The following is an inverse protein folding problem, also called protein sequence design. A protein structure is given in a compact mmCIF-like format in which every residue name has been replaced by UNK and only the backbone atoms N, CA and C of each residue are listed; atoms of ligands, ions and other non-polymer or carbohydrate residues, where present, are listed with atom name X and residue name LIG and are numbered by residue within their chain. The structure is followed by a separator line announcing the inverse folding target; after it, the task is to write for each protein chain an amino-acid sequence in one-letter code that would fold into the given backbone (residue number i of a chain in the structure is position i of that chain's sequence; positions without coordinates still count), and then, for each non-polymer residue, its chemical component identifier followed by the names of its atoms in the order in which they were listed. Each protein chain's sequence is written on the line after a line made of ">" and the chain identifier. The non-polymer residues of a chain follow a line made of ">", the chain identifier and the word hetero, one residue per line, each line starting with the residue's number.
data_IF_011972468677
#
_entry.id   IF_011972468677
#
_cell.length_a   1.000
_cell.length_b   1.000
_cell.length_c   1.000
_cell.angle_alpha   90.00
_cell.angle_beta   90.00
_cell.angle_gamma   90.00
#
_symmetry.space_group_name_H-M   'P 1'
#
loop_
_entity.id
_entity.type
_entity.pdbx_description
1 polymer ?
#
# COMPACT_ATOMS: atom_id res chain seq x y z
N UNK A 1 1.00 -8.69 -0.68
CA UNK A 1 1.99 -9.09 -1.84
C UNK A 1 2.72 -8.14 -2.58
N UNK A 2 3.80 -8.20 -3.65
CA UNK A 2 4.43 -6.93 -4.09
C UNK A 2 3.60 -7.49 -5.55
N UNK A 3 3.14 -6.22 -5.87
CA UNK A 3 2.75 -6.45 -7.61
C UNK A 3 4.20 -6.54 -8.62
N UNK A 4 4.01 -6.39 -9.64
CA UNK A 4 5.21 -6.16 -10.50
C UNK A 4 5.38 -4.41 -11.04
N UNK A 5 4.83 -3.20 -9.91
CA UNK A 5 5.30 -2.53 -10.09
C UNK A 5 6.30 -1.53 -8.69
N UNK A 6 6.66 -2.97 -8.12
CA UNK A 6 7.19 -3.28 -6.96
C UNK A 6 6.37 -2.78 -5.65
N UNK A 7 4.90 -2.68 -5.51
CA UNK A 7 4.16 -1.94 -4.62
C UNK A 7 3.34 -3.02 -3.53
N UNK A 8 4.28 -2.87 -2.21
CA UNK A 8 3.46 -3.45 -1.54
C UNK A 8 1.95 -3.28 -1.34
N UNK A 9 1.09 -3.99 -2.19
CA UNK A 9 -0.28 -4.10 -1.85
C UNK A 9 -0.96 -5.46 -1.69
N UNK A 10 -2.52 -5.52 -1.53
CA UNK A 10 -3.17 -6.58 -1.62
C UNK A 10 -2.88 -7.79 0.03
N UNK A 11 -2.35 -6.95 0.83
CA UNK A 11 -2.64 -7.67 2.06
C UNK A 11 -3.97 -7.57 3.21
N UNK A 12 -4.56 -9.07 3.03
CA UNK A 12 -5.38 -9.06 4.20
C UNK A 12 -5.13 -9.94 4.96
N UNK A 13 -5.70 -9.78 6.38
CA UNK A 13 -6.00 -10.71 6.83
C UNK A 13 -7.16 -11.58 7.41
N UNK A 14 -7.56 -12.65 7.08
CA UNK A 14 -8.49 -13.02 7.53
C UNK A 14 -9.16 -12.24 9.18
N UNK A 15 -10.69 -12.93 9.55
CA UNK A 15 -11.11 -11.80 10.57
C UNK A 15 -11.00 -12.42 11.81
N UNK A 16 -10.79 -13.76 11.96
CA UNK A 16 -10.66 -14.46 12.81
C UNK A 16 -9.46 -14.45 13.46
N UNK A 17 -8.40 -13.90 12.26
CA UNK A 17 -6.94 -13.79 12.49
C UNK A 17 -6.13 -12.21 13.10
N UNK A 18 -7.26 -11.16 13.07
CA UNK A 18 -6.79 -9.81 13.00
C UNK A 18 -6.51 -9.48 14.66
N UNK A 19 -6.24 -9.07 14.77
CA UNK A 19 -5.54 -8.24 16.08
C UNK A 19 -4.32 -9.21 16.59
N UNK A 20 -4.03 -10.02 16.07
CA UNK A 20 -2.33 -10.67 16.35
C UNK A 20 -1.49 -10.12 16.11
N UNK A 21 -0.98 -9.09 14.76
CA UNK A 21 -0.24 -8.46 14.30
C UNK A 21 0.34 -9.34 13.43
N UNK A 22 -0.44 -10.21 12.72
CA UNK A 22 -0.03 -10.72 11.54
C UNK A 22 0.01 -9.80 10.22
N UNK A 23 -0.69 -8.87 10.23
CA UNK A 23 -0.59 -8.18 9.10
C UNK A 23 0.68 -7.44 8.96
N UNK A 24 0.83 -6.84 10.40
CA UNK A 24 2.40 -6.05 10.47
C UNK A 24 3.78 -6.52 10.40
N UNK A 25 3.36 -8.52 10.71
CA UNK A 25 4.60 -9.35 10.89
C UNK A 25 4.80 -9.75 8.96
N UNK A 26 3.81 -9.58 8.45
CA UNK A 26 3.88 -10.04 6.75
C UNK A 26 4.52 -8.37 6.33
N UNK A 27 3.64 -7.48 6.77
CA UNK A 27 4.38 -5.91 5.62
C UNK A 27 5.73 -6.05 5.96
N UNK A 28 5.82 -5.99 7.30
CA UNK A 28 7.75 -5.88 7.49
C UNK A 28 8.67 -7.06 7.23
N UNK A 29 8.09 -8.19 6.84
CA UNK A 29 8.92 -9.19 6.28
C UNK A 29 9.00 -8.94 4.42
N UNK A 30 8.17 -8.61 4.05
CA UNK A 30 7.78 -8.24 2.64
C UNK A 30 8.98 -7.00 2.31
N UNK A 31 8.72 -6.28 3.25
CA UNK A 31 9.49 -4.67 3.23
C UNK A 31 10.89 -4.95 3.38
N UNK A 32 11.22 -6.05 4.05
CA UNK A 32 12.63 -6.02 4.21
C UNK A 32 13.22 -7.36 2.81
N UNK A 33 12.60 -8.38 2.42
CA UNK A 33 13.06 -8.77 0.80
C UNK A 33 13.24 -7.63 0.08
N UNK A 34 12.48 -6.75 0.01
CA UNK A 34 12.48 -5.63 -0.52
C UNK A 34 13.48 -4.65 -1.12
N UNK A 35 14.20 -4.55 0.38
CA UNK A 35 15.44 -3.38 0.43
C UNK A 35 16.47 -4.17 0.56
N UNK A 36 16.05 -5.87 0.68
CA UNK A 36 18.00 -6.50 -0.35
C UNK A 36 17.71 -7.31 -1.37
N UNK A 37 16.83 -6.88 -1.84
CA UNK A 37 16.44 -6.68 -3.94
C UNK A 37 16.89 -5.07 -4.03
N UNK A 38 17.83 -4.43 -3.39
CA UNK A 38 18.02 -2.80 -3.33
C UNK A 38 16.36 -1.84 -3.58
N UNK A 39 15.30 -2.29 -3.38
CA UNK A 39 14.38 -1.53 -3.73
C UNK A 39 13.78 -0.52 -2.85
N UNK A 40 13.68 0.56 -3.29
CA UNK A 40 12.73 1.31 -2.05
C UNK A 40 11.55 0.80 -1.91
N UNK A 41 11.17 0.97 -0.42
CA UNK A 41 10.03 0.37 -0.10
C UNK A 41 8.79 1.19 -0.19
N UNK A 42 7.43 0.96 -0.07
CA UNK A 42 6.43 2.25 -0.31
C UNK A 42 5.13 1.42 -0.57
N UNK A 43 3.69 1.94 -0.07
CA UNK A 43 2.60 0.84 -0.28
C UNK A 43 1.85 1.81 0.03
N UNK A 44 0.99 1.48 -0.78
CA UNK A 44 -0.94 2.32 -0.76
C UNK A 44 -1.98 1.67 0.08
N UNK A 45 -2.09 2.72 0.94
CA UNK A 45 -3.28 2.74 1.35
C UNK A 45 -4.76 3.19 1.10
N UNK A 46 -5.71 2.28 0.73
CA UNK A 46 -7.02 2.40 0.32
C UNK A 46 -7.43 3.86 0.59
N UNK A 47 -7.47 4.84 0.45
CA UNK A 47 -8.32 5.68 0.90
C UNK A 47 -9.59 6.35 1.59
N UNK A 48 -10.27 5.01 1.79
CA UNK A 48 -11.36 5.30 2.69
C UNK A 48 -11.17 4.11 4.18
N UNK A 49 -9.97 3.07 3.72
CA UNK A 49 -9.53 2.65 4.67
C UNK A 49 -9.40 3.07 5.67
N UNK A 50 -9.95 4.19 6.89
CA UNK A 50 -9.38 5.31 7.63
C UNK A 50 -8.49 4.33 8.78
N UNK A 51 -9.26 2.60 9.14
CA UNK A 51 -8.52 2.19 10.29
C UNK A 51 -6.99 2.01 10.30
N UNK A 52 -6.57 1.47 8.71
CA UNK A 52 -5.41 0.91 7.84
C UNK A 52 -4.30 2.62 8.14
N UNK A 53 -4.68 3.99 7.83
CA UNK A 53 -4.49 5.04 7.48
C UNK A 53 -3.90 5.63 8.61
N UNK A 54 -5.16 5.34 9.72
CA UNK A 54 -4.40 5.52 11.30
C UNK A 54 -3.63 5.07 11.98
N UNK A 55 -3.29 3.09 11.73
CA UNK A 55 -2.61 2.09 12.08
C UNK A 55 -1.09 2.88 11.29
N UNK A 56 -1.28 3.30 10.23
CA UNK A 56 0.22 3.40 9.77
C UNK A 56 0.19 5.01 9.83
N UNK A 57 -0.06 6.20 10.39
CA UNK A 57 0.48 6.97 10.70
C UNK A 57 1.30 7.03 12.04
N UNK A 58 0.71 6.10 13.09
CA UNK A 58 1.23 5.53 14.23
C UNK A 58 2.49 5.31 14.18
N UNK A 59 2.62 4.29 12.72
CA UNK A 59 3.87 3.52 12.63
C UNK A 59 5.29 3.98 12.57
N UNK A 60 6.02 3.91 13.58
CA UNK A 60 7.47 4.61 13.36
C UNK A 60 8.47 4.31 12.29
N UNK A 61 7.61 3.36 11.32
CA UNK A 61 8.69 2.89 9.85
C UNK A 61 7.77 3.15 9.11
N UNK A 62 6.64 3.63 8.91
CA UNK A 62 6.18 4.95 7.77
C UNK A 62 6.84 6.21 7.88
N UNK A 63 6.57 6.66 6.65
CA UNK A 63 5.91 7.89 6.16
C UNK A 63 5.36 8.14 5.58
N UNK A 64 4.58 9.66 5.04
CA UNK A 64 3.78 9.57 4.44
C UNK A 64 5.00 10.48 2.92
N UNK A 65 4.92 9.63 1.57
CA UNK A 65 5.47 10.42 0.81
C UNK A 65 4.73 11.84 0.53
N UNK A 66 5.80 12.56 0.28
CA UNK A 66 5.54 14.06 0.05
C UNK A 66 5.33 14.54 -1.56
N UNK A 67 4.42 15.72 -2.52
CA UNK A 67 4.74 16.10 -3.79
C UNK A 67 6.22 16.94 -3.43
N UNK A 68 6.40 17.85 -4.04
CA UNK A 68 7.83 18.52 -4.71
C UNK A 68 7.19 20.09 -3.26
N UNK A 69 5.56 20.30 -3.17
CA UNK A 69 5.16 21.14 -2.30
C UNK A 69 4.66 20.70 -1.00
N UNK A 70 4.98 19.92 -0.70
CA UNK A 70 4.93 19.10 0.66
C UNK A 70 3.60 18.40 1.18
N UNK A 71 3.08 18.33 0.07
CA UNK A 71 1.39 17.74 0.29
C UNK A 71 1.44 16.22 -0.17
N UNK A 72 1.07 15.71 0.46
CA UNK A 72 0.55 14.22 0.53
C UNK A 72 0.09 13.82 -0.88
N UNK A 73 1.38 12.59 -1.26
CA UNK A 73 0.70 11.90 -2.32
C UNK A 73 -0.41 11.12 -2.34
N UNK A 74 -1.27 11.26 -3.24
CA UNK A 74 -2.15 10.27 -3.26
C UNK A 74 -2.43 9.84 -4.77
N UNK A 75 -2.51 8.08 -4.86
CA UNK A 75 -2.30 7.56 -6.03
C UNK A 75 -3.79 7.13 -6.76
N UNK A 76 -4.35 7.63 -7.58
CA UNK A 76 -5.77 7.27 -8.34
C UNK A 76 -5.77 6.51 -9.48
N UNK A 77 -5.94 5.32 -9.38
CA UNK A 77 -5.99 3.99 -10.08
C UNK A 77 -7.48 4.19 -11.18
N UNK A 78 -7.15 4.84 -12.42
CA UNK A 78 -8.40 5.06 -12.98
C UNK A 78 -8.24 4.09 -14.54
N UNK A 79 -9.73 3.48 -14.74
CA UNK A 79 -9.36 2.77 -16.00
C UNK A 79 -9.87 3.64 -16.81
N UNK A 80 -9.22 3.61 -17.99
CA UNK A 80 -9.35 4.09 -19.55
C UNK A 80 -9.93 3.10 -20.08
N UNK A 81 -11.20 2.57 -20.42
CA UNK A 81 -12.26 1.89 -21.32
C UNK A 81 -12.47 2.76 -22.83
N UNK A 82 -12.19 2.03 -24.29
CA UNK A 82 -12.24 2.05 -25.51
C UNK A 82 -13.55 2.08 -25.77
N UNK A 83 -14.96 2.63 -25.61
CA UNK A 83 -15.52 2.64 -26.32
C UNK A 83 -15.72 1.96 -27.87
N UNK A 84 -16.10 0.51 -28.02
CA UNK A 84 -16.14 0.18 -29.59
C UNK A 84 -17.76 0.78 -29.79
N UNK A 85 -17.44 1.74 -30.84
CA UNK A 85 -18.94 2.24 -31.01
C UNK A 85 -19.83 0.50 -31.86
N UNK A 86 -20.77 0.43 -31.47
CA UNK A 86 -21.72 -0.43 -31.83
C UNK A 86 -22.32 -0.08 -33.11
N UNK A 87 -22.07 -1.26 -34.42
CA UNK A 87 -22.78 -1.17 -35.92
C UNK A 87 -23.66 -1.53 -35.60
#
# INVERSE_FOLDING_TARGET
>A
MVDATGLLNHLFVLEEHRKKGLGNIIELDLARKLIDCGNKVYKCVEFYNTPVIAGTQRSPLWSTAKNAEGTDLTYVFLVAARESAKD
#
